data_IF_231532394662
#
_entry.id   IF_231532394662
#
_cell.length_a   1.000
_cell.length_b   1.000
_cell.length_c   1.000
_cell.angle_alpha   90.00
_cell.angle_beta   90.00
_cell.angle_gamma   90.00
#
_symmetry.space_group_name_H-M   'P 1'
#
loop_
_entity.id
_entity.type
_entity.pdbx_description
1 polymer ?
#
# COMPACT_ATOMS: atom_id res chain seq x y z
N UNK A 1 20.43 -15.57 -3.11
CA UNK A 1 19.49 -15.56 -3.89
C UNK A 1 18.78 -13.98 -4.47
N UNK A 2 19.20 -13.67 -5.63
CA UNK A 2 18.94 -12.51 -5.84
C UNK A 2 17.13 -12.80 -6.46
N UNK A 3 16.07 -12.16 -6.12
CA UNK A 3 14.98 -11.92 -6.67
C UNK A 3 14.86 -11.13 -7.57
N UNK A 4 14.47 -11.85 -9.12
CA UNK A 4 14.52 -10.79 -10.28
C UNK A 4 13.23 -9.85 -9.96
N UNK A 5 13.54 -8.81 -10.80
CA UNK A 5 12.54 -7.77 -10.83
C UNK A 5 11.09 -8.15 -11.38
N UNK A 6 11.04 -8.70 -12.02
CA UNK A 6 9.44 -9.30 -12.58
C UNK A 6 9.01 -9.92 -11.79
N UNK A 7 9.80 -11.16 -10.94
CA UNK A 7 9.04 -11.66 -9.73
C UNK A 7 8.27 -10.74 -8.92
N UNK A 8 9.46 -10.09 -8.56
CA UNK A 8 9.36 -8.61 -7.55
C UNK A 8 7.87 -7.91 -8.24
N UNK A 9 7.74 -7.67 -9.12
CA UNK A 9 6.91 -6.22 -9.57
C UNK A 9 5.01 -7.12 -9.78
N UNK A 10 5.44 -8.45 -10.01
CA UNK A 10 4.33 -9.28 -10.19
C UNK A 10 3.66 -9.78 -8.53
N UNK A 11 4.00 -10.19 -7.38
CA UNK A 11 4.05 -9.78 -6.34
C UNK A 11 3.65 -8.37 -5.65
N UNK A 12 3.99 -7.43 -6.13
CA UNK A 12 4.24 -6.25 -5.61
C UNK A 12 2.70 -5.26 -6.33
N UNK A 13 2.05 -5.95 -7.83
CA UNK A 13 0.52 -5.68 -7.92
C UNK A 13 -0.54 -5.68 -7.67
N UNK A 14 -1.10 -4.92 -6.51
CA UNK A 14 -2.30 -5.03 -6.03
C UNK A 14 -3.38 -5.65 -7.24
N UNK A 15 -3.92 -6.48 -6.47
CA UNK A 15 -4.77 -7.75 -7.97
C UNK A 15 -6.25 -7.14 -7.65
N UNK A 16 -7.10 -6.17 -6.62
CA UNK A 16 -8.49 -6.25 -6.31
C UNK A 16 -8.90 -4.78 -6.06
N UNK A 17 -9.81 -3.72 -6.36
CA UNK A 17 -10.12 -2.55 -5.83
C UNK A 17 -10.36 -2.26 -4.59
N UNK A 18 -10.55 -3.46 -3.90
CA UNK A 18 -11.16 -3.87 -2.56
C UNK A 18 -9.67 -3.71 -1.73
N UNK A 19 -8.83 -4.98 -2.16
CA UNK A 19 -7.09 -4.25 -1.33
C UNK A 19 -6.67 -2.98 -1.81
N UNK A 20 -6.98 -2.19 -2.21
CA UNK A 20 -6.98 -0.64 -2.85
C UNK A 20 -7.60 -0.29 -1.62
N UNK A 21 -8.90 -0.42 -1.59
CA UNK A 21 -9.67 0.57 -0.64
C UNK A 21 -9.15 -0.09 0.86
N UNK A 22 -8.82 -0.92 0.65
CA UNK A 22 -8.89 -1.40 2.30
C UNK A 22 -7.59 -0.67 3.10
N UNK A 23 -6.20 -0.94 1.91
CA UNK A 23 -4.86 -0.03 2.16
C UNK A 23 -5.26 1.64 2.34
N UNK A 24 -5.77 1.93 1.54
CA UNK A 24 -6.09 3.44 2.04
C UNK A 24 -6.94 3.85 2.94
N UNK A 25 -7.67 3.24 3.37
CA UNK A 25 -8.29 3.65 4.78
C UNK A 25 -7.80 2.95 6.33
N UNK A 26 -6.67 2.30 6.01
CA UNK A 26 -5.82 1.75 6.57
C UNK A 26 -4.49 2.62 6.52
N UNK A 27 -4.00 3.57 5.96
CA UNK A 27 -3.02 4.04 5.59
C UNK A 27 -3.70 5.43 6.47
N UNK A 28 -4.71 5.80 6.19
CA UNK A 28 -5.99 7.08 6.58
C UNK A 28 -5.55 6.97 7.61
N UNK A 29 -6.05 6.13 8.27
CA UNK A 29 -6.50 6.14 9.71
C UNK A 29 -5.14 6.43 10.77
N UNK A 30 -3.63 5.71 10.43
CA UNK A 30 -2.26 5.76 10.96
C UNK A 30 -1.66 7.31 10.34
N UNK A 31 -1.84 7.45 9.02
CA UNK A 31 -1.33 8.85 9.15
C UNK A 31 -1.80 9.77 8.82
N UNK A 32 -3.24 9.92 8.46
CA UNK A 32 -4.60 11.20 8.68
C UNK A 32 -4.55 10.91 7.12
N UNK A 33 -5.65 11.80 6.58
CA UNK A 33 -5.53 12.19 5.05
C UNK A 33 -4.55 12.89 4.76
N UNK A 34 -4.10 12.87 3.57
CA UNK A 34 -3.55 13.33 2.79
C UNK A 34 -3.73 15.06 2.07
N UNK A 35 -3.65 16.49 2.39
CA UNK A 35 -4.11 16.95 1.71
C UNK A 35 -3.71 17.59 0.29
N UNK A 36 -4.10 16.80 -0.34
CA UNK A 36 -3.53 16.83 -2.15
C UNK A 36 -3.65 18.26 -2.32
N UNK A 37 -3.10 19.46 -2.50
CA UNK A 37 -3.16 21.05 -2.96
C UNK A 37 -2.75 21.01 -4.45
N UNK A 38 -3.65 21.17 -5.64
CA UNK A 38 -2.64 21.15 -6.95
C UNK A 38 -2.85 22.59 -6.92
N UNK A 39 -1.05 23.26 -7.22
CA UNK A 39 -0.75 24.23 -7.39
C UNK A 39 -1.55 25.09 -9.14
N UNK A 40 -1.61 26.09 -9.25
CA UNK A 40 -2.01 26.90 -10.40
C UNK A 40 -0.96 26.45 -11.91
N UNK A 41 0.17 26.03 -11.28
CA UNK A 41 1.22 25.29 -12.03
C UNK A 41 1.12 23.74 -12.25
N UNK A 42 0.28 23.53 -12.09
CA UNK A 42 -0.23 21.84 -12.14
C UNK A 42 0.41 20.88 -11.40
N UNK A 43 1.61 21.43 -10.39
CA UNK A 43 1.92 20.51 -8.88
C UNK A 43 1.54 20.47 -7.82
N UNK A 44 1.71 19.60 -7.30
CA UNK A 44 1.51 19.03 -6.16
C UNK A 44 2.54 20.04 -4.93
N UNK A 45 1.47 20.57 -4.52
CA UNK A 45 1.40 21.73 -3.16
C UNK A 45 2.53 20.84 -2.19
N UNK A 46 3.45 20.41 -1.76
CA UNK A 46 4.08 20.00 -0.54
C UNK A 46 4.29 20.62 0.54
N UNK A 47 3.87 21.88 0.54
CA UNK A 47 4.71 22.50 1.80
C UNK A 47 3.41 22.37 2.82
N UNK A 48 2.08 21.61 3.02
CA UNK A 48 1.64 21.34 3.81
C UNK A 48 2.06 19.59 4.24
N UNK A 49 3.06 18.89 3.81
CA UNK A 49 3.77 17.65 3.88
C UNK A 49 4.07 17.14 5.20
N UNK A 50 2.90 16.82 6.25
CA UNK A 50 3.89 16.20 7.78
C UNK A 50 4.88 15.54 7.69
N UNK A 51 5.92 16.25 8.35
CA UNK A 51 7.29 15.50 8.63
C UNK A 51 7.21 14.71 9.59
N UNK A 52 7.09 12.83 8.76
CA UNK A 52 6.90 12.04 10.24
C UNK A 52 8.73 11.03 10.59
N UNK A 53 9.03 12.31 11.81
CA UNK A 53 10.36 11.35 11.86
C UNK A 53 10.21 9.80 12.68
N UNK A 54 10.98 8.96 12.30
CA UNK A 54 10.98 7.52 12.54
C UNK A 54 12.03 7.13 13.20
N UNK A 55 12.53 6.13 13.93
CA UNK A 55 13.45 5.73 14.84
C UNK A 55 13.88 4.76 13.62
N UNK A 56 14.91 3.94 13.42
CA UNK A 56 15.93 2.92 12.24
C UNK A 56 14.71 1.69 12.92
N UNK A 57 14.62 1.66 13.97
CA UNK A 57 13.91 0.57 14.85
C UNK A 57 12.12 0.33 14.26
N UNK A 58 11.53 2.08 14.70
CA UNK A 58 10.42 1.83 13.92
C UNK A 58 10.20 1.64 12.49
N UNK A 59 11.48 2.25 11.70
CA UNK A 59 10.86 1.68 10.45
C UNK A 59 11.31 0.19 9.97
N UNK A 60 12.09 -0.81 10.49
CA UNK A 60 12.03 -1.99 10.44
C UNK A 60 10.63 -2.47 10.95
N UNK A 61 10.42 -1.97 12.05
CA UNK A 61 8.63 -2.58 12.56
C UNK A 61 7.71 -1.92 11.26
N UNK A 62 7.75 -1.22 10.92
CA UNK A 62 6.47 -0.40 9.81
C UNK A 62 6.75 -1.41 8.13
N UNK A 63 7.75 -2.12 8.14
CA UNK A 63 7.94 -2.62 7.19
C UNK A 63 7.76 -4.30 7.19
N UNK A 64 7.83 -4.53 9.12
CA UNK A 64 7.59 -5.97 8.74
C UNK A 64 6.23 -6.28 9.62
N UNK A 65 5.49 -4.97 9.63
CA UNK A 65 3.78 -4.76 9.62
C UNK A 65 3.44 -4.99 8.51
N UNK A 66 3.86 -4.17 7.63
CA UNK A 66 3.47 -3.98 6.18
C UNK A 66 3.53 -5.18 5.20
N UNK A 67 4.37 -6.29 5.38
CA UNK A 67 4.78 -7.25 4.87
C UNK A 67 3.33 -8.61 5.54
N UNK A 68 3.38 -8.19 6.70
CA UNK A 68 2.28 -9.03 7.37
C UNK A 68 1.17 -9.23 7.19
N UNK A 69 0.74 -7.75 6.70
CA UNK A 69 -0.71 -7.05 6.31
C UNK A 69 -0.92 -7.59 4.65
N UNK A 70 0.08 -7.19 3.86
CA UNK A 70 0.06 -7.35 2.76
C UNK A 70 0.14 -8.96 2.13
N UNK A 71 0.78 -9.88 2.70
CA UNK A 71 0.20 -11.08 3.01
C UNK A 71 -0.94 -11.36 3.47
N UNK A 72 -1.35 -11.08 4.58
CA UNK A 72 -2.92 -11.71 4.54
C UNK A 72 -3.94 -10.77 3.78
N UNK A 73 -3.53 -9.74 3.27
CA UNK A 73 -4.61 -9.53 2.18
C UNK A 73 -4.71 -10.09 0.69
N UNK A 74 -2.97 -10.73 0.71
CA UNK A 74 -3.24 -11.97 -0.46
C UNK A 74 -3.63 -13.25 -0.19
N UNK A 75 -4.06 -13.68 1.18
CA UNK A 75 -4.12 -14.94 1.43
C UNK A 75 -5.87 -14.54 1.39
N UNK A 76 -6.27 -13.93 1.57
CA UNK A 76 -8.10 -13.24 1.58
C UNK A 76 -8.12 -13.27 0.07
N UNK A 77 -7.52 -12.81 -0.57
CA UNK A 77 -8.19 -12.42 -1.84
C UNK A 77 -8.10 -13.80 -2.95
N UNK A 78 -7.08 -14.71 -2.35
CA UNK A 78 -6.63 -16.01 -2.96
C UNK A 78 -7.98 -16.90 -2.82
N UNK A 79 -8.24 -16.77 -1.53
CA UNK A 79 -9.26 -17.66 -1.09
C UNK A 79 -11.02 -17.38 -1.57
N UNK A 80 -10.93 -15.44 -1.48
CA UNK A 80 -12.00 -14.96 -2.38
C UNK A 80 -12.11 -14.92 -3.76
N UNK A 81 -11.37 -15.23 -4.71
CA UNK A 81 -11.27 -15.72 -5.84
C UNK A 81 -10.64 -17.01 -6.25
N UNK A 82 -11.10 -18.14 -5.77
CA UNK A 82 -11.26 -19.43 -5.88
C UNK A 82 -12.61 -19.45 -6.03
N UNK A 83 -13.59 -19.06 -5.17
CA UNK A 83 -15.09 -18.86 -5.23
C UNK A 83 -15.53 -18.05 -6.16
N UNK A 84 -15.04 -17.09 -6.21
CA UNK A 84 -16.16 -15.73 -7.26
C UNK A 84 -15.66 -15.30 -8.32
N UNK A 85 -14.60 -15.73 -8.56
CA UNK A 85 -13.25 -15.21 -9.72
C UNK A 85 -13.46 -13.56 -10.14
N UNK A 86 -13.21 -12.64 -8.97
CA UNK A 86 -13.49 -11.09 -9.09
C UNK A 86 -11.88 -10.77 -9.26
N UNK A 87 -10.60 -11.12 -9.25
CA UNK A 87 -9.95 -10.67 -10.11
C UNK A 87 -9.46 -10.65 -11.09
N UNK A 88 -9.91 -9.39 -12.10
CA UNK A 88 -9.66 -9.43 -13.31
C UNK A 88 -7.93 -9.46 -13.86
N UNK A 89 -7.43 -10.93 -14.04
CA UNK A 89 -6.11 -10.53 -14.68
C UNK A 89 -6.06 -9.52 -16.21
#
# INVERSE_FOLDING_TARGET
MSFDGETLQRYATIRSKEAVSIIEKHTEALFGRPEIVITPEGTVDSSRDELIKISFGGLKRLVLEAVTFGSFLWDVESYVDSRYHFVLN
#
